data_IF_138550640957
#
_entry.id   IF_138550640957
#
_cell.length_a   1.000
_cell.length_b   1.000
_cell.length_c   1.000
_cell.angle_alpha   90.00
_cell.angle_beta   90.00
_cell.angle_gamma   90.00
#
_symmetry.space_group_name_H-M   'P 1'
#
loop_
_entity.id
_entity.type
_entity.pdbx_description
1 polymer ?
#
# COMPACT_ATOMS: atom_id res chain seq x y z
N UNK A 1 14.03 -5.20 -26.80
CA UNK A 1 13.53 -3.76 -28.41
C UNK A 1 14.93 -3.67 -29.32
N UNK A 2 15.52 -3.24 -29.04
CA UNK A 2 16.55 -2.49 -29.34
C UNK A 2 17.52 -3.79 -29.95
N UNK A 3 17.67 -5.00 -29.27
CA UNK A 3 18.47 -5.94 -29.90
C UNK A 3 17.92 -6.85 -30.75
N UNK A 4 16.70 -6.85 -31.30
CA UNK A 4 15.63 -7.39 -32.28
C UNK A 4 15.42 -6.65 -33.12
N UNK A 5 15.48 -5.38 -33.73
CA UNK A 5 15.49 -4.43 -34.92
C UNK A 5 13.53 -4.04 -34.55
N UNK A 6 12.63 -4.42 -33.61
CA UNK A 6 11.08 -4.11 -33.60
C UNK A 6 11.33 -2.79 -32.70
N UNK A 7 10.62 -1.48 -33.71
CA UNK A 7 10.66 -0.50 -32.99
C UNK A 7 9.33 0.02 -32.53
N UNK A 8 8.44 -1.26 -32.90
CA UNK A 8 6.87 -1.15 -32.62
C UNK A 8 6.90 -1.70 -31.55
N UNK A 9 6.16 -0.85 -30.54
CA UNK A 9 6.36 -1.55 -28.97
C UNK A 9 4.51 -2.36 -28.79
N UNK A 10 3.67 -2.29 -29.68
CA UNK A 10 2.59 -2.84 -30.06
C UNK A 10 3.04 -4.18 -30.30
N UNK A 11 3.54 -4.19 -31.76
CA UNK A 11 4.01 -5.81 -32.24
C UNK A 11 4.89 -6.57 -31.62
N UNK A 12 5.60 -5.67 -30.84
CA UNK A 12 6.54 -6.24 -29.32
C UNK A 12 5.80 -7.13 -28.30
N UNK A 13 4.69 -6.43 -28.09
CA UNK A 13 3.63 -7.27 -27.00
C UNK A 13 2.82 -8.01 -27.60
N UNK A 14 2.41 -8.19 -28.93
CA UNK A 14 1.77 -9.00 -29.52
C UNK A 14 2.88 -10.41 -29.32
N UNK A 15 3.66 -10.05 -29.58
CA UNK A 15 4.77 -11.50 -30.32
C UNK A 15 4.98 -12.17 -28.38
N UNK A 16 5.31 -11.24 -27.67
CA UNK A 16 6.34 -11.91 -26.36
C UNK A 16 4.85 -12.18 -25.33
N UNK A 17 3.95 -11.55 -25.28
CA UNK A 17 3.25 -11.80 -24.24
C UNK A 17 1.96 -12.69 -24.67
N UNK A 18 1.41 -13.49 -23.68
CA UNK A 18 0.18 -14.34 -24.08
C UNK A 18 -0.99 -13.56 -23.72
N UNK A 19 -2.28 -13.73 -24.22
CA UNK A 19 -3.38 -13.09 -24.24
C UNK A 19 -4.06 -13.35 -23.15
N UNK A 20 -4.83 -13.17 -22.27
CA UNK A 20 -5.48 -13.43 -20.90
C UNK A 20 -6.99 -13.08 -21.40
N UNK A 21 -8.03 -13.50 -20.70
CA UNK A 21 -9.00 -13.18 -20.48
C UNK A 21 -9.26 -12.33 -19.15
N UNK A 22 -9.45 -10.76 -18.78
CA UNK A 22 -9.23 -9.95 -17.51
C UNK A 22 -10.75 -10.49 -17.28
N UNK A 23 -11.05 -10.32 -15.78
CA UNK A 23 -12.01 -11.29 -14.70
C UNK A 23 -13.19 -10.52 -15.01
N UNK A 24 -13.28 -9.22 -15.77
CA UNK A 24 -13.98 -8.71 -16.89
C UNK A 24 -14.59 -9.13 -18.19
N UNK A 25 -14.26 -10.38 -18.70
CA UNK A 25 -14.22 -10.64 -19.83
C UNK A 25 -13.78 -9.97 -20.78
N UNK A 26 -12.78 -8.86 -20.66
CA UNK A 26 -12.23 -8.35 -21.29
C UNK A 26 -10.36 -9.13 -22.17
N UNK A 27 -9.98 -9.36 -23.37
CA UNK A 27 -9.03 -9.89 -23.86
C UNK A 27 -7.84 -8.70 -23.46
N UNK A 28 -7.29 -9.31 -22.99
CA UNK A 28 -5.66 -8.20 -22.60
C UNK A 28 -4.64 -9.15 -22.87
N UNK A 29 -3.76 -8.47 -22.85
CA UNK A 29 -2.38 -9.14 -22.61
C UNK A 29 -1.88 -10.03 -21.09
N UNK A 30 -1.82 -11.02 -21.12
CA UNK A 30 -1.27 -11.74 -19.60
C UNK A 30 0.26 -10.48 -19.05
N UNK A 31 -0.08 -9.94 -18.05
CA UNK A 31 0.62 -9.15 -16.45
C UNK A 31 1.88 -9.89 -16.37
N UNK A 32 1.70 -11.26 -15.96
CA UNK A 32 2.51 -12.26 -15.13
C UNK A 32 3.20 -12.94 -16.06
N UNK A 33 3.14 -13.44 -17.20
CA UNK A 33 3.90 -14.38 -17.95
C UNK A 33 3.70 -14.04 -19.44
N UNK A 34 4.46 -14.28 -20.04
CA UNK A 34 5.58 -14.31 -21.26
C UNK A 34 5.97 -15.74 -21.94
N UNK A 35 5.87 -15.40 -23.50
CA UNK A 35 6.53 -16.24 -23.94
C UNK A 35 8.05 -16.86 -24.01
N UNK A 36 8.78 -17.78 -23.77
CA UNK A 36 9.85 -18.43 -23.77
C UNK A 36 10.39 -17.91 -24.94
N UNK A 37 11.21 -17.00 -25.00
CA UNK A 37 12.41 -16.63 -26.43
C UNK A 37 13.42 -17.06 -26.08
N UNK A 38 13.80 -18.53 -26.50
CA UNK A 38 15.10 -18.62 -26.96
C UNK A 38 16.00 -18.20 -28.17
N UNK A 39 17.10 -18.36 -27.72
CA UNK A 39 18.12 -17.82 -29.22
C UNK A 39 17.99 -18.93 -30.75
N UNK A 40 17.58 -19.86 -30.46
CA UNK A 40 16.65 -20.36 -32.55
C UNK A 40 15.54 -19.12 -32.45
N UNK A 41 14.46 -18.73 -31.66
CA UNK A 41 13.69 -17.39 -32.17
C UNK A 41 14.12 -16.49 -32.60
N UNK A 42 15.55 -16.25 -32.43
CA UNK A 42 16.65 -14.65 -32.51
C UNK A 42 16.97 -15.06 -33.55
N UNK A 43 17.49 -16.41 -34.68
CA UNK A 43 17.99 -16.24 -35.62
C UNK A 43 16.95 -16.50 -36.84
N UNK A 44 15.54 -16.62 -36.29
CA UNK A 44 14.51 -16.35 -37.43
C UNK A 44 13.78 -14.92 -37.55
N UNK A 45 13.34 -14.85 -38.66
CA UNK A 45 12.29 -13.44 -38.51
C UNK A 45 11.27 -13.45 -37.59
N UNK A 46 10.56 -12.45 -37.15
CA UNK A 46 9.66 -12.68 -36.31
C UNK A 46 8.01 -12.86 -36.86
N UNK A 47 8.34 -12.98 -37.88
CA UNK A 47 6.88 -13.38 -38.42
C UNK A 47 6.93 -14.82 -38.50
N UNK A 48 8.01 -15.50 -38.00
CA UNK A 48 7.74 -17.19 -38.31
C UNK A 48 7.76 -17.69 -37.01
N UNK A 49 7.61 -16.79 -35.63
CA UNK A 49 7.41 -17.11 -34.32
C UNK A 49 6.01 -17.63 -33.99
N UNK A 50 6.76 -19.35 -33.73
CA UNK A 50 4.85 -19.62 -32.81
C UNK A 50 5.56 -20.51 -31.96
N UNK A 51 4.68 -20.02 -30.92
CA UNK A 51 4.30 -20.64 -28.85
C UNK A 51 3.74 -21.26 -29.23
N UNK A 52 3.55 -22.33 -28.22
CA UNK A 52 3.01 -23.26 -27.93
C UNK A 52 2.40 -22.99 -26.40
N UNK A 53 1.86 -23.31 -25.70
CA UNK A 53 1.14 -23.27 -24.53
C UNK A 53 1.77 -23.74 -23.71
N UNK A 54 3.14 -24.53 -23.75
CA UNK A 54 4.10 -25.21 -23.03
C UNK A 54 5.50 -23.96 -22.84
N UNK A 55 5.56 -22.98 -23.92
CA UNK A 55 6.58 -21.71 -23.81
C UNK A 55 6.10 -20.68 -22.90
N UNK A 56 4.74 -21.34 -22.27
CA UNK A 56 4.93 -19.81 -21.35
C UNK A 56 5.50 -20.47 -20.24
N UNK A 57 6.20 -19.02 -19.94
CA UNK A 57 7.15 -18.62 -18.72
C UNK A 57 6.65 -17.68 -17.91
N UNK A 58 6.94 -17.26 -16.22
CA UNK A 58 6.65 -16.20 -15.86
C UNK A 58 7.52 -15.14 -16.17
N UNK A 59 7.18 -14.07 -16.12
CA UNK A 59 8.31 -12.99 -16.96
C UNK A 59 9.64 -12.60 -15.40
N UNK A 60 10.82 -12.94 -16.29
CA UNK A 60 11.81 -12.94 -15.65
C UNK A 60 12.87 -12.19 -16.16
N UNK A 61 11.86 -10.58 -17.09
CA UNK A 61 13.19 -10.17 -17.34
C UNK A 61 12.73 -8.25 -16.47
N UNK A 62 11.67 -8.64 -15.76
CA UNK A 62 11.11 -7.56 -14.70
C UNK A 62 10.04 -7.05 -15.65
N UNK A 63 9.56 -6.17 -15.45
CA UNK A 63 7.64 -5.66 -15.64
C UNK A 63 8.36 -3.76 -15.60
N UNK A 64 7.34 -3.67 -16.68
CA UNK A 64 7.19 -2.22 -16.98
C UNK A 64 5.80 -1.51 -16.27
N UNK A 65 5.88 -0.35 -15.40
CA UNK A 65 4.54 0.13 -14.44
C UNK A 65 4.43 1.57 -15.63
N UNK A 66 3.12 1.28 -15.46
CA UNK A 66 2.35 2.76 -15.82
C UNK A 66 2.30 3.43 -15.20
N UNK A 67 3.03 4.16 -14.83
CA UNK A 67 3.58 5.91 -14.10
C UNK A 67 3.10 7.03 -14.54
N UNK A 68 1.71 7.02 -15.43
CA UNK A 68 1.02 8.19 -15.20
C UNK A 68 0.02 8.75 -14.48
N UNK A 69 0.08 8.20 -13.46
CA UNK A 69 -0.86 8.45 -11.89
C UNK A 69 0.30 8.57 -10.68
N UNK A 70 1.15 7.85 -10.46
CA UNK A 70 2.13 7.42 -9.38
C UNK A 70 3.53 7.22 -10.26
N UNK A 71 4.26 7.94 -9.78
CA UNK A 71 5.87 7.68 -10.11
C UNK A 71 6.38 6.46 -9.35
N UNK A 72 6.20 6.64 -8.30
CA UNK A 72 6.87 5.57 -6.94
C UNK A 72 5.36 5.04 -6.20
N UNK A 73 5.63 3.62 -6.02
CA UNK A 73 4.70 3.03 -5.10
C UNK A 73 5.18 1.98 -4.54
N UNK A 74 5.24 1.38 -3.43
CA UNK A 74 5.63 0.21 -2.38
C UNK A 74 5.60 -1.15 -3.52
N UNK A 75 4.34 -1.45 -4.06
CA UNK A 75 4.05 -2.23 -5.26
C UNK A 75 5.35 -2.72 -6.25
N UNK A 76 5.79 -1.30 -6.94
CA UNK A 76 5.89 -0.57 -8.12
C UNK A 76 7.47 -0.71 -7.86
N UNK A 77 8.58 -0.62 -6.73
CA UNK A 77 9.11 -0.63 -6.12
C UNK A 77 10.14 -1.63 -5.61
N UNK A 78 8.92 -2.35 -4.70
CA UNK A 78 9.60 -4.12 -4.58
C UNK A 78 9.43 -4.96 -5.32
N UNK A 79 8.65 -5.12 -6.26
CA UNK A 79 7.75 -5.76 -7.45
C UNK A 79 7.07 -6.86 -7.03
N UNK A 80 6.28 -6.34 -5.74
CA UNK A 80 4.90 -6.54 -5.11
C UNK A 80 3.55 -7.55 -6.16
N UNK A 81 4.03 -7.97 -7.25
CA UNK A 81 2.83 -8.20 -8.30
C UNK A 81 3.43 -9.94 -8.57
N UNK A 82 2.42 -10.29 -8.78
CA UNK A 82 2.38 -11.99 -9.68
C UNK A 82 2.24 -12.72 -8.41
N UNK A 83 3.21 -13.62 -8.09
CA UNK A 83 3.30 -14.67 -6.98
C UNK A 83 3.71 -13.91 -6.10
N UNK A 84 4.22 -12.63 -5.71
CA UNK A 84 4.00 -11.39 -4.59
C UNK A 84 3.29 -10.81 -4.68
N UNK A 85 1.84 -10.82 -5.35
CA UNK A 85 0.65 -9.92 -4.95
C UNK A 85 0.09 -10.21 -4.10
N UNK A 86 0.33 -11.08 -3.17
CA UNK A 86 -0.47 -11.63 -2.02
C UNK A 86 0.13 -10.74 -0.87
N UNK A 87 1.00 -10.03 -0.88
CA UNK A 87 2.14 -9.18 0.15
C UNK A 87 1.38 -8.00 0.39
N UNK A 88 0.58 -7.22 -0.30
CA UNK A 88 -0.27 -6.32 -0.41
C UNK A 88 -1.22 -6.49 0.31
N UNK A 89 -2.01 -7.66 0.30
CA UNK A 89 -3.37 -8.32 0.97
C UNK A 89 -2.86 -8.58 2.22
N UNK A 90 -1.90 -9.08 2.57
CA UNK A 90 -1.76 -9.25 3.82
C UNK A 90 -1.35 -8.39 4.69
N UNK A 91 -0.12 -7.48 4.09
CA UNK A 91 -0.15 -5.95 4.91
C UNK A 91 -1.67 -5.53 5.16
N UNK A 92 -2.67 -5.56 4.74
CA UNK A 92 -3.56 -4.85 5.08
C UNK A 92 -4.33 -6.12 6.26
N UNK A 93 -4.56 -7.30 6.19
CA UNK A 93 -4.93 -8.26 6.77
C UNK A 93 -4.51 -7.99 8.40
N UNK A 94 -2.93 -8.23 8.34
CA UNK A 94 -2.25 -7.79 9.43
C UNK A 94 -2.51 -6.57 10.40
N UNK A 95 -2.35 -5.38 9.44
CA UNK A 95 -2.77 -4.37 10.12
C UNK A 95 -4.06 -4.19 10.74
N UNK A 96 -5.37 -4.92 10.14
CA UNK A 96 -6.74 -4.53 10.40
C UNK A 96 -6.38 -6.07 12.15
N UNK A 97 -5.83 -6.91 12.00
CA UNK A 97 -5.77 -7.94 13.11
C UNK A 97 -5.10 -6.96 14.50
N UNK A 98 -3.96 -6.31 14.05
CA UNK A 98 -3.32 -5.30 15.09
C UNK A 98 -4.36 -4.63 15.56
N UNK A 99 -4.80 -3.82 14.93
CA UNK A 99 -6.19 -2.61 15.53
C UNK A 99 -7.20 -3.49 15.84
N UNK A 100 -7.51 -4.82 16.21
CA UNK A 100 -8.57 -5.06 16.99
C UNK A 100 -7.62 -5.68 18.40
N UNK A 101 -6.71 -6.54 18.52
CA UNK A 101 -6.06 -6.95 19.45
C UNK A 101 -5.28 -5.50 20.32
N UNK A 102 -4.77 -4.17 19.39
CA UNK A 102 -4.74 -2.90 20.32
C UNK A 102 -5.84 -2.20 20.50
N UNK A 103 -7.44 -2.20 19.98
CA UNK A 103 -8.23 -1.66 20.68
C UNK A 103 -8.88 -2.17 21.94
N UNK A 104 -8.33 -3.46 22.45
CA UNK A 104 -8.32 -4.25 23.68
C UNK A 104 -7.22 -3.87 24.48
N UNK A 105 -6.30 -4.00 23.82
CA UNK A 105 -4.80 -3.57 25.18
C UNK A 105 -4.85 -2.05 25.63
N UNK A 106 -4.83 -1.32 24.44
CA UNK A 106 -5.25 0.21 24.90
C UNK A 106 -6.14 0.73 25.44
N UNK A 107 -7.50 0.23 24.96
CA UNK A 107 -8.88 0.23 26.09
C UNK A 107 -8.52 0.21 27.43
N UNK A 108 -8.05 -1.06 27.25
CA UNK A 108 -7.52 -2.12 29.14
C UNK A 108 -6.36 -0.77 29.87
N UNK A 109 -5.54 -0.81 29.10
CA UNK A 109 -4.36 0.43 29.55
C UNK A 109 -5.19 1.61 29.69
N UNK A 110 -5.92 2.47 29.36
CA UNK A 110 -6.25 3.66 28.87
C UNK A 110 -7.26 3.83 30.54
N UNK A 111 -7.71 2.59 30.88
CA UNK A 111 -8.75 2.91 31.89
C UNK A 111 -7.96 2.77 33.01
N UNK A 112 -6.93 2.35 33.04
CA UNK A 112 -5.59 1.36 34.43
C UNK A 112 -4.68 2.63 34.42
N UNK A 113 -4.17 3.32 33.32
CA UNK A 113 -3.30 3.97 33.11
C UNK A 113 -3.15 5.81 32.94
N UNK A 114 -5.04 6.12 32.82
CA UNK A 114 -5.68 7.11 32.59
C UNK A 114 -5.35 7.47 31.05
N UNK A 115 -6.17 8.62 31.02
CA UNK A 115 -6.56 8.22 29.23
C UNK A 115 -5.42 9.07 28.48
N UNK A 116 -4.73 10.32 28.84
CA UNK A 116 -3.56 11.08 28.63
C UNK A 116 -2.21 10.56 28.46
N UNK A 117 -1.74 9.75 29.61
CA UNK A 117 -0.27 9.35 29.10
C UNK A 117 -0.43 7.95 28.46
N UNK A 118 -1.40 7.25 27.98
CA UNK A 118 -2.13 6.11 26.85
C UNK A 118 -1.91 7.27 25.44
N UNK A 119 -2.54 8.13 25.66
CA UNK A 119 -2.75 8.66 24.20
C UNK A 119 -1.14 9.40 23.86
N UNK A 120 -0.31 10.24 24.69
CA UNK A 120 0.82 10.12 23.94
C UNK A 120 1.64 9.07 23.90
N UNK A 121 1.51 7.85 24.46
CA UNK A 121 2.17 6.63 24.07
C UNK A 121 1.74 6.05 22.76
N UNK A 122 0.49 6.32 22.56
CA UNK A 122 0.14 5.63 21.29
C UNK A 122 0.13 6.20 19.95
N UNK A 123 0.69 8.01 20.17
CA UNK A 123 0.98 8.90 19.21
C UNK A 123 2.79 8.37 19.18
N UNK A 124 3.70 8.05 19.91
CA UNK A 124 5.03 7.70 19.98
C UNK A 124 5.21 6.05 19.27
N UNK A 125 4.00 5.45 19.42
CA UNK A 125 4.23 3.96 19.22
C UNK A 125 3.82 4.35 17.50
N UNK A 126 2.73 5.03 17.33
CA UNK A 126 2.26 5.10 15.54
C UNK A 126 3.39 5.83 14.86
N UNK A 127 4.10 6.78 14.97
CA UNK A 127 4.96 7.40 14.75
C UNK A 127 6.66 6.51 14.56
N UNK A 128 6.87 5.97 15.44
CA UNK A 128 7.90 5.38 15.44
C UNK A 128 7.87 4.08 14.69
N UNK A 129 6.44 3.32 14.85
CA UNK A 129 6.18 2.38 13.79
C UNK A 129 5.94 2.62 12.17
N UNK A 130 5.68 3.87 11.91
CA UNK A 130 5.15 4.67 10.21
C UNK A 130 6.82 4.62 10.05
N UNK A 131 7.78 5.43 10.31
CA UNK A 131 9.43 6.06 10.46
C UNK A 131 9.90 4.51 10.09
N UNK A 132 9.69 3.84 11.23
CA UNK A 132 10.39 2.12 10.91
C UNK A 132 10.06 1.88 9.67
N UNK A 133 8.41 1.50 9.46
CA UNK A 133 8.17 0.64 8.06
C UNK A 133 8.20 0.96 6.80
N UNK A 134 8.62 2.88 6.92
CA UNK A 134 9.08 3.59 5.54
C UNK A 134 10.20 3.43 5.49
N UNK A 135 11.38 3.40 6.36
CA UNK A 135 12.83 2.70 5.79
C UNK A 135 13.11 1.63 5.69
N UNK A 136 12.33 0.53 6.10
CA UNK A 136 12.13 -1.02 5.96
C UNK A 136 11.72 -1.25 4.94
N UNK A 137 11.07 -0.95 4.01
CA UNK A 137 10.21 -1.34 3.34
C UNK A 137 10.54 -2.68 2.42
N UNK A 138 12.16 -2.54 1.44
CA UNK A 138 12.70 -3.75 1.47
C UNK A 138 12.91 -4.84 1.87
N UNK A 139 12.60 -4.92 3.74
CA UNK A 139 12.49 -6.25 4.02
C UNK A 139 11.24 -6.28 4.37
N UNK A 140 10.43 -6.90 3.92
CA UNK A 140 8.82 -7.56 4.01
C UNK A 140 8.85 -7.84 5.74
N UNK A 141 9.16 -8.69 6.00
CA UNK A 141 9.14 -9.16 7.34
C UNK A 141 8.93 -8.09 8.41
N UNK A 142 9.90 -7.25 8.24
CA UNK A 142 9.93 -6.39 8.86
C UNK A 142 9.00 -5.22 8.95
N UNK A 143 8.96 -4.91 7.61
CA UNK A 143 7.65 -3.43 7.32
C UNK A 143 6.52 -4.09 7.74
N UNK A 144 6.12 -5.08 7.84
CA UNK A 144 4.79 -5.72 8.45
C UNK A 144 4.85 -5.87 9.60
N UNK A 145 5.69 -6.08 10.39
CA UNK A 145 5.94 -6.36 12.01
C UNK A 145 5.62 -4.75 12.20
N UNK A 146 6.77 -4.04 11.95
CA UNK A 146 6.34 -2.36 12.31
C UNK A 146 5.29 -1.44 11.53
N UNK A 147 4.35 -2.09 10.61
CA UNK A 147 3.16 -1.82 10.19
C UNK A 147 2.13 -2.53 11.44
N UNK A 148 1.63 -3.55 11.80
CA UNK A 148 1.32 -4.16 13.15
C UNK A 148 1.33 -3.50 13.97
N UNK A 149 2.46 -2.77 14.71
CA UNK A 149 2.74 -1.67 16.01
C UNK A 149 2.41 -1.04 16.02
N UNK A 150 2.90 0.15 14.68
CA UNK A 150 2.32 1.08 14.49
C UNK A 150 0.32 0.93 14.51
N UNK A 151 -0.31 -0.15 14.01
CA UNK A 151 -1.74 -0.45 13.94
C UNK A 151 -2.42 -0.59 14.90
N UNK A 152 -1.58 -1.11 15.63
CA UNK A 152 -2.09 -1.30 17.55
C UNK A 152 -2.49 0.08 18.25
N UNK A 153 -2.39 1.10 17.62
CA UNK A 153 -2.58 2.01 18.29
C UNK A 153 -3.28 3.45 17.86
N UNK A 154 -3.52 2.67 16.42
CA UNK A 154 -4.53 3.78 15.55
C UNK A 154 -6.04 4.32 16.04
N UNK A 155 -6.49 3.01 16.53
CA UNK A 155 -7.61 3.20 17.23
C UNK A 155 -7.69 3.87 18.58
N UNK A 156 -6.84 4.12 19.30
CA UNK A 156 -6.61 4.92 20.72
C UNK A 156 -6.50 6.50 20.63
N UNK A 157 -5.61 6.39 19.49
CA UNK A 157 -5.65 8.00 19.28
C UNK A 157 -6.75 8.65 18.55
N UNK A 158 -7.64 7.99 17.74
CA UNK A 158 -8.59 8.38 17.38
C UNK A 158 -10.34 8.46 18.32
N UNK A 159 -10.09 7.69 19.68
CA UNK A 159 -10.84 7.24 20.44
C UNK A 159 -10.75 8.68 21.87
N UNK A 160 -9.22 8.22 22.20
CA UNK A 160 -8.61 8.94 23.43
C UNK A 160 -9.06 10.00 23.71
N UNK A 161 -8.56 11.22 22.75
CA UNK A 161 -9.11 12.57 22.77
C UNK A 161 -10.76 12.54 22.60
N UNK A 162 -11.53 11.88 22.03
CA UNK A 162 -12.88 11.89 21.96
C UNK A 162 -13.76 11.75 23.06
N UNK A 163 -13.00 10.39 24.42
CA UNK A 163 -13.53 10.10 25.84
C UNK A 163 -12.70 11.70 26.41
N UNK A 164 -12.15 11.54 26.36
CA UNK A 164 -11.21 13.06 26.94
C UNK A 164 -12.00 14.22 27.38
N UNK A 165 -12.28 14.75 25.85
CA UNK A 165 -13.22 15.75 25.56
C UNK A 165 -14.87 15.63 25.92
N UNK A 166 -15.60 14.35 26.26
CA UNK A 166 -16.73 13.97 26.35
C UNK A 166 -16.58 14.29 27.80
N UNK A 167 -15.76 13.21 29.02
CA UNK A 167 -15.96 14.03 30.05
C UNK A 167 -15.59 14.95 30.55
N UNK A 168 -14.51 15.98 29.83
CA UNK A 168 -14.79 17.43 30.11
C UNK A 168 -15.84 18.01 30.28
N UNK A 169 -16.65 18.14 29.38
CA UNK A 169 -18.06 18.26 28.54
C UNK A 169 -19.20 18.05 29.37
N UNK A 170 -20.32 19.64 29.20
CA UNK A 170 -21.87 19.27 29.59
C UNK A 170 -22.33 18.21 28.73
N UNK A 171 -23.15 17.53 29.48
CA UNK A 171 -24.54 16.55 28.73
C UNK A 171 -24.86 16.98 27.23
N UNK A 172 -25.36 18.13 27.20
CA UNK A 172 -26.03 19.16 25.91
C UNK A 172 -24.73 19.11 24.78
N UNK A 173 -23.69 19.28 25.11
CA UNK A 173 -22.39 19.34 24.04
C UNK A 173 -21.94 18.04 23.70
N UNK A 174 -22.26 17.11 24.16
CA UNK A 174 -21.29 15.61 23.99
C UNK A 174 -21.44 15.36 22.50
N UNK A 175 -22.69 15.69 21.76
CA UNK A 175 -23.18 15.72 20.10
C UNK A 175 -22.31 16.81 19.51
N UNK A 176 -22.42 17.46 19.75
CA UNK A 176 -21.36 18.22 19.04
C UNK A 176 -20.27 18.21 19.03
N UNK A 177 -19.53 17.86 20.08
CA UNK A 177 -17.89 16.96 20.06
C UNK A 177 -17.84 16.02 19.31
N UNK A 178 -18.90 14.90 19.50
CA UNK A 178 -18.75 13.57 18.31
C UNK A 178 -18.73 14.16 17.04
N UNK A 179 -19.68 15.11 16.65
CA UNK A 179 -19.81 15.35 15.19
C UNK A 179 -18.92 16.30 14.63
N UNK A 180 -18.06 17.26 15.67
CA UNK A 180 -17.01 17.55 14.89
C UNK A 180 -15.47 16.81 15.10
N UNK A 181 -15.51 15.89 15.40
CA UNK A 181 -14.14 14.66 15.66
C UNK A 181 -14.83 13.95 14.54
N UNK A 182 -16.12 13.75 13.86
CA UNK A 182 -16.32 13.02 12.71
C UNK A 182 -15.88 13.80 10.92
N UNK A 183 -16.33 15.18 11.77
CA UNK A 183 -15.49 16.18 10.10
C UNK A 183 -14.81 16.10 10.32
N UNK A 184 -13.61 16.52 11.42
CA UNK A 184 -12.46 16.32 11.31
C UNK A 184 -11.50 15.03 10.13
N UNK A 185 -12.25 13.96 10.88
CA UNK A 185 -11.98 12.58 10.44
C UNK A 185 -12.52 12.83 9.04
N UNK A 186 -13.38 13.01 8.27
CA UNK A 186 -13.75 13.03 7.06
C UNK A 186 -12.95 13.98 6.04
N UNK A 187 -12.37 15.30 6.81
CA UNK A 187 -11.77 16.15 6.02
C UNK A 187 -10.39 15.57 6.15
N UNK A 188 -9.74 14.93 6.98
CA UNK A 188 -8.43 14.05 7.02
C UNK A 188 -8.30 13.09 5.58
N UNK A 189 -9.49 12.11 5.74
CA UNK A 189 -9.74 11.09 4.64
C UNK A 189 -10.00 12.22 3.10
N UNK A 190 -10.62 12.98 2.44
CA UNK A 190 -10.45 13.84 1.63
C UNK A 190 -8.96 14.78 1.42
N UNK A 191 -8.14 14.80 2.40
CA UNK A 191 -7.07 15.79 1.52
C UNK A 191 -5.90 14.60 1.97
N UNK A 192 -6.02 13.66 2.46
CA UNK A 192 -5.26 12.07 1.94
C UNK A 192 -4.69 12.38 0.50
N UNK A 193 -6.19 12.09 0.02
CA UNK A 193 -5.69 11.28 -1.63
C UNK A 193 -5.00 12.84 -2.56
N UNK A 194 -5.29 14.10 -2.05
CA UNK A 194 -4.89 15.04 -2.68
C UNK A 194 -3.36 15.31 -2.17
N UNK A 195 -2.93 14.80 -0.89
CA UNK A 195 -1.68 14.49 -0.68
C UNK A 195 -0.84 14.18 -1.85
N UNK A 196 -1.34 12.09 -2.07
CA UNK A 196 -0.93 11.38 -3.14
C UNK A 196 -0.90 11.65 -4.01
N UNK A 197 -1.43 12.40 -4.73
CA UNK A 197 -1.88 12.42 -5.97
C UNK A 197 -0.66 13.88 -6.58
N UNK A 198 -0.75 14.90 -5.32
CA UNK A 198 0.46 16.02 -5.56
C UNK A 198 1.62 15.66 -5.56
N UNK A 199 2.27 14.86 -4.65
CA UNK A 199 3.71 14.34 -4.23
C UNK A 199 3.93 13.11 -5.45
N UNK A 200 3.03 11.61 -5.98
CA UNK A 200 3.13 11.17 -6.52
C UNK A 200 3.87 9.65 -6.39
N UNK A 201 5.11 10.36 -5.01
CA UNK A 201 5.61 8.94 -4.58
C UNK A 201 4.95 8.80 -2.81
N UNK A 202 4.89 7.49 -2.85
CA UNK A 202 4.00 6.97 -1.55
C UNK A 202 5.30 7.25 -0.25
N UNK A 203 6.64 7.53 -0.55
CA UNK A 203 7.77 7.83 0.70
C UNK A 203 7.67 9.49 1.21
N UNK A 204 7.20 10.19 0.41
CA UNK A 204 7.15 11.91 0.74
C UNK A 204 5.69 12.32 1.05
N UNK A 205 4.94 11.61 0.31
CA UNK A 205 3.15 11.53 0.72
C UNK A 205 2.85 10.61 2.35
N UNK A 206 3.47 10.01 2.95
CA UNK A 206 3.73 9.31 4.17
C UNK A 206 4.77 10.30 4.85
N UNK A 207 5.36 10.83 4.05
CA UNK A 207 6.45 11.89 5.34
C UNK A 207 5.66 12.59 5.58
N UNK A 208 5.34 13.78 4.41
CA UNK A 208 3.99 14.52 4.40
C UNK A 208 3.43 14.75 6.09
N UNK A 209 2.42 13.46 6.12
CA UNK A 209 1.40 12.89 6.58
C UNK A 209 1.76 12.73 7.86
N UNK A 210 2.67 12.17 8.03
CA UNK A 210 3.45 11.70 9.31
C UNK A 210 4.28 13.05 10.28
N UNK A 211 4.92 14.39 9.34
CA UNK A 211 5.37 15.36 10.15
C UNK A 211 4.36 16.15 10.98
N UNK A 212 3.09 16.72 10.71
CA UNK A 212 2.29 17.01 11.60
C UNK A 212 2.41 16.38 13.14
N UNK A 213 2.33 14.83 13.17
CA UNK A 213 1.79 13.87 14.34
C UNK A 213 3.42 14.44 15.26
N UNK A 214 4.18 14.39 14.79
CA UNK A 214 5.49 14.77 15.51
C UNK A 214 5.94 16.01 15.92
N UNK A 215 5.22 16.78 15.28
CA UNK A 215 5.21 18.43 15.87
C UNK A 215 4.15 18.46 17.22
N UNK A 216 3.22 17.92 17.62
CA UNK A 216 2.09 17.38 18.52
C UNK A 216 2.69 16.52 19.84
#
# INVERSE_FOLDING_TARGET
>A
MEQYNITDANLWKNLTLPRETDNRGQLGYSKCQMYNITEQHLQRHYSEWSFASSDIIDCAYGYEYDRTYYDRTPITEYDWICDKGFRETNIFIYNRLGELFGTVIFGHLGDTLGRRPVFYLSILIITVGRLVSMFTAAYYVVFCIAAVVGSLTAHSIFQAPLIIAMEISKSERRGHISMMQCIGWTTGLCILPMVFWATKDWFWALLIVTMPIVLF
#
